data_IF_781901290763
#
_entry.id   IF_781901290763
#
_cell.length_a   1.000
_cell.length_b   1.000
_cell.length_c   1.000
_cell.angle_alpha   90.00
_cell.angle_beta   90.00
_cell.angle_gamma   90.00
#
_symmetry.space_group_name_H-M   'P 1'
#
loop_
_entity.id
_entity.type
_entity.pdbx_description
1 polymer ?
#
# COMPACT_ATOMS: atom_id res chain seq x y z
N UNK A 1 25.97 -31.01 52.47
CA UNK A 1 26.72 -30.42 51.40
C UNK A 1 26.08 -30.51 50.13
N UNK A 2 25.21 -31.65 50.03
CA UNK A 2 25.00 -32.34 48.85
C UNK A 2 23.11 -32.20 48.10
N UNK A 3 22.32 -31.68 49.28
CA UNK A 3 20.82 -31.52 49.45
C UNK A 3 20.81 -30.06 48.59
N UNK A 4 21.18 -28.78 49.00
CA UNK A 4 20.91 -27.71 48.86
C UNK A 4 21.39 -27.19 47.22
N UNK A 5 22.54 -27.82 46.83
CA UNK A 5 22.49 -27.17 45.49
C UNK A 5 22.09 -27.77 44.22
N UNK A 6 21.25 -28.71 44.60
CA UNK A 6 19.95 -29.57 43.74
C UNK A 6 19.12 -28.41 43.38
N UNK A 7 18.58 -27.70 44.07
CA UNK A 7 17.24 -26.96 44.33
C UNK A 7 17.43 -25.45 43.42
N UNK A 8 18.51 -25.24 43.33
CA UNK A 8 18.84 -23.60 42.21
C UNK A 8 19.09 -23.90 40.94
N UNK A 9 19.17 -25.07 40.16
CA UNK A 9 19.28 -25.34 39.30
C UNK A 9 17.80 -25.66 38.19
N UNK A 10 17.07 -26.18 39.34
CA UNK A 10 15.47 -26.39 38.50
C UNK A 10 14.63 -24.69 38.05
N UNK A 11 15.11 -23.38 39.04
CA UNK A 11 15.13 -22.18 38.42
C UNK A 11 15.16 -21.25 37.26
N UNK A 12 16.31 -21.99 36.50
CA UNK A 12 16.99 -21.33 35.65
C UNK A 12 15.95 -21.80 34.21
N UNK A 13 15.17 -22.56 34.00
CA UNK A 13 15.05 -23.35 32.65
C UNK A 13 13.25 -22.36 31.97
N UNK A 14 12.82 -21.73 32.77
CA UNK A 14 11.85 -20.62 32.61
C UNK A 14 11.71 -19.47 32.13
N UNK A 15 12.91 -18.88 32.13
CA UNK A 15 13.06 -17.51 31.14
C UNK A 15 13.15 -17.64 29.60
N UNK A 16 12.16 -18.83 29.20
CA UNK A 16 11.79 -18.69 28.00
C UNK A 16 12.02 -17.03 27.19
N UNK A 17 12.41 -16.53 26.56
CA UNK A 17 12.56 -15.01 25.93
C UNK A 17 11.00 -14.79 25.62
N UNK A 18 9.71 -14.48 25.84
CA UNK A 18 8.47 -13.97 25.05
C UNK A 18 8.54 -13.09 24.57
N UNK A 19 9.49 -12.77 23.83
CA UNK A 19 10.25 -11.61 22.56
C UNK A 19 9.47 -12.05 21.24
N UNK A 20 8.60 -12.78 21.32
CA UNK A 20 7.77 -13.00 20.09
C UNK A 20 8.03 -11.77 19.74
N UNK A 21 8.72 -11.17 18.61
CA UNK A 21 8.71 -9.77 18.17
C UNK A 21 7.35 -9.48 17.45
N UNK A 22 6.25 -8.64 18.38
CA UNK A 22 5.26 -7.99 17.68
C UNK A 22 6.33 -6.64 17.24
N UNK A 23 6.46 -7.09 15.91
CA UNK A 23 7.36 -6.17 14.48
C UNK A 23 6.09 -5.08 15.01
N UNK A 24 5.50 -3.95 15.57
CA UNK A 24 4.63 -3.02 15.40
C UNK A 24 4.40 -2.75 14.23
N UNK A 25 3.89 -3.21 13.18
CA UNK A 25 3.54 -2.40 12.09
C UNK A 25 3.23 -1.05 11.68
N UNK A 26 4.97 -0.90 11.38
CA UNK A 26 5.08 0.88 10.95
C UNK A 26 3.91 1.04 9.86
N UNK A 27 3.73 1.93 9.29
CA UNK A 27 2.77 2.47 8.34
C UNK A 27 4.15 1.75 7.14
N UNK A 28 3.82 1.71 6.17
CA UNK A 28 4.81 1.02 4.97
C UNK A 28 4.10 2.26 3.35
N UNK A 29 5.04 1.96 2.48
CA UNK A 29 5.30 2.83 1.50
C UNK A 29 5.06 2.35 0.29
N UNK A 30 4.36 2.44 -0.59
CA UNK A 30 4.67 2.55 -2.38
C UNK A 30 4.65 3.42 -2.97
N UNK A 31 5.57 3.39 -4.03
CA UNK A 31 6.01 4.54 -4.73
C UNK A 31 5.51 3.45 -6.63
N UNK A 32 5.03 4.00 -6.92
CA UNK A 32 4.90 3.64 -8.40
C UNK A 32 5.63 4.75 -9.63
N UNK A 33 6.24 3.92 -10.44
CA UNK A 33 6.54 5.44 -11.46
C UNK A 33 5.99 4.52 -12.70
N UNK A 34 5.29 5.43 -13.74
CA UNK A 34 5.22 5.07 -15.02
C UNK A 34 4.34 3.72 -15.10
N UNK A 35 3.55 3.25 -14.45
CA UNK A 35 2.40 2.69 -14.03
C UNK A 35 1.82 2.49 -15.26
N UNK A 36 1.18 1.30 -16.04
CA UNK A 36 0.92 0.67 -16.94
C UNK A 36 -0.48 -0.70 -16.38
N UNK A 37 -1.38 -0.64 -16.26
CA UNK A 37 -2.12 -1.24 -15.71
C UNK A 37 -3.59 -1.21 -14.79
N UNK A 38 -3.58 -1.63 -13.70
CA UNK A 38 -4.56 -1.55 -12.18
C UNK A 38 -3.25 -1.42 -11.51
N UNK A 39 -3.91 -0.57 -10.54
CA UNK A 39 -3.07 -0.73 -9.17
C UNK A 39 -4.32 -0.17 -8.37
N UNK A 40 -4.20 -1.03 -7.34
CA UNK A 40 -5.62 -0.82 -6.24
C UNK A 40 -4.64 -1.08 -5.17
N UNK A 41 -4.89 0.40 -4.08
CA UNK A 41 -4.36 0.83 -3.05
C UNK A 41 -5.59 0.43 -1.64
N UNK A 42 -5.69 -0.49 -0.97
CA UNK A 42 -6.52 -0.27 0.14
C UNK A 42 -5.82 0.16 1.68
N UNK A 43 -6.34 1.21 2.32
CA UNK A 43 -5.21 1.56 3.24
C UNK A 43 -6.05 2.16 3.96
N UNK A 44 -5.44 2.63 5.35
CA UNK A 44 -5.49 3.92 6.55
C UNK A 44 -4.15 4.64 6.18
N UNK A 45 -4.43 5.79 6.02
CA UNK A 45 -3.41 7.01 5.47
C UNK A 45 -3.75 8.03 4.32
N UNK A 46 -2.31 7.76 3.71
CA UNK A 46 -2.54 8.79 2.18
C UNK A 46 -2.14 8.56 1.03
N UNK A 47 -2.85 8.79 0.16
CA UNK A 47 -2.55 8.57 -1.36
C UNK A 47 -2.47 9.62 -2.11
N UNK A 48 -1.37 9.45 -2.67
CA UNK A 48 -1.55 11.01 -3.95
C UNK A 48 -1.00 10.06 -5.32
N UNK A 49 -1.31 10.66 -6.22
CA UNK A 49 -0.77 10.45 -7.59
C UNK A 49 -1.19 11.13 -8.54
N UNK A 50 -0.88 11.05 -10.04
CA UNK A 50 -1.15 11.59 -11.17
C UNK A 50 -1.41 10.16 -12.44
N UNK A 51 -2.28 10.40 -13.88
CA UNK A 51 -1.91 9.20 -14.36
C UNK A 51 -1.69 10.45 -15.79
N UNK A 52 -1.33 9.85 -16.76
CA UNK A 52 -1.34 10.17 -18.30
C UNK A 52 -2.43 10.10 -18.88
N UNK A 53 -3.43 9.54 -19.10
CA UNK A 53 -4.69 9.06 -19.53
C UNK A 53 -5.25 7.72 -18.19
N UNK A 54 -6.69 7.92 -18.37
CA UNK A 54 -7.42 6.79 -18.27
C UNK A 54 -8.29 6.93 -16.80
N UNK A 55 -8.35 6.47 -15.58
CA UNK A 55 -9.56 6.33 -14.73
C UNK A 55 -8.59 6.00 -13.11
N UNK A 56 -9.25 6.97 -11.99
CA UNK A 56 -9.03 6.61 -10.98
C UNK A 56 -10.41 6.81 -9.97
N UNK A 57 -10.54 5.61 -9.65
CA UNK A 57 -11.32 5.30 -8.33
C UNK A 57 -11.45 5.47 -7.09
N UNK A 58 -11.75 6.27 -6.40
CA UNK A 58 -11.68 6.11 -5.07
C UNK A 58 -12.80 6.51 -3.92
N UNK A 59 -12.45 5.08 -3.25
CA UNK A 59 -13.78 4.97 -2.28
C UNK A 59 -13.37 5.36 -1.05
N UNK A 60 -13.84 6.19 -0.21
CA UNK A 60 -14.07 6.77 1.00
C UNK A 60 -14.49 5.70 1.76
N UNK A 61 -13.84 5.18 3.00
CA UNK A 61 -14.32 3.92 3.81
C UNK A 61 -14.57 4.61 5.30
N UNK A 62 -14.72 6.00 5.43
CA UNK A 62 -15.40 6.67 6.49
C UNK A 62 -15.57 8.50 5.81
N UNK A 63 -16.91 8.41 5.09
CA UNK A 63 -17.28 9.16 4.17
C UNK A 63 -17.81 10.16 5.04
N UNK A 64 -17.45 10.53 6.37
CA UNK A 64 -18.03 11.61 7.17
C UNK A 64 -17.14 12.37 7.93
N UNK A 65 -15.99 11.87 8.08
CA UNK A 65 -14.46 12.34 9.12
C UNK A 65 -14.32 14.09 8.13
N UNK A 66 -14.70 14.25 7.39
CA UNK A 66 -13.97 15.60 6.52
C UNK A 66 -12.88 15.43 5.67
N UNK A 67 -12.36 13.89 5.50
CA UNK A 67 -11.17 14.08 4.39
C UNK A 67 -12.19 13.40 2.85
N UNK A 68 -12.14 14.57 2.52
CA UNK A 68 -13.03 13.83 1.18
C UNK A 68 -11.72 14.19 0.10
N UNK A 69 -11.41 12.80 -1.01
CA UNK A 69 -10.89 12.66 -2.13
C UNK A 69 -10.76 13.86 -2.96
N UNK A 70 -9.43 14.24 -3.36
CA UNK A 70 -9.82 15.61 -4.71
C UNK A 70 -9.20 15.22 -5.59
N UNK A 71 -9.52 15.55 -6.62
CA UNK A 71 -9.46 15.44 -7.72
C UNK A 71 -9.52 16.56 -8.70
N UNK A 72 -8.54 16.36 -9.74
CA UNK A 72 -7.76 17.64 -10.83
C UNK A 72 -7.63 17.28 -12.19
N UNK A 73 -8.20 18.06 -13.44
CA UNK A 73 -8.14 17.59 -15.06
C UNK A 73 -8.84 16.28 -15.41
N UNK A 74 -10.07 16.04 -14.99
CA UNK A 74 -10.38 14.61 -15.37
C UNK A 74 -12.00 15.01 -15.06
N UNK A 75 -12.82 14.43 -15.97
CA UNK A 75 -14.64 14.54 -15.68
C UNK A 75 -15.14 13.65 -14.59
N UNK A 76 -14.79 14.32 -12.98
CA UNK A 76 -15.73 13.49 -11.56
C UNK A 76 -17.12 12.97 -12.22
N UNK A 77 -17.03 11.85 -11.47
CA UNK A 77 -18.40 11.00 -11.42
C UNK A 77 -18.89 10.77 -10.04
N UNK A 78 -19.60 11.54 -9.32
CA UNK A 78 -20.02 10.15 -8.27
C UNK A 78 -20.45 9.20 -8.29
N UNK A 79 -20.04 7.94 -8.08
CA UNK A 79 -20.92 6.67 -8.28
C UNK A 79 -21.95 6.49 -7.03
N UNK A 80 -21.45 7.17 -5.75
CA UNK A 80 -22.45 6.74 -4.64
C UNK A 80 -21.80 7.78 -3.47
N UNK A 81 -22.61 7.51 -1.96
CA UNK A 81 -22.11 8.96 -1.09
C UNK A 81 -20.76 8.72 -0.91
N UNK A 82 -19.72 7.74 -1.08
CA UNK A 82 -18.52 7.43 -0.54
C UNK A 82 -17.49 6.95 -1.58
N UNK A 83 -18.14 7.25 -2.66
CA UNK A 83 -16.84 6.50 -3.95
C UNK A 83 -17.53 8.19 -5.60
N UNK A 84 -16.10 8.25 -5.97
CA UNK A 84 -15.60 9.21 -6.69
C UNK A 84 -15.13 8.76 -7.72
N UNK A 85 -15.36 8.68 -9.10
CA UNK A 85 -14.69 8.14 -10.66
C UNK A 85 -14.42 9.42 -11.21
N UNK A 86 -12.90 9.86 -11.58
CA UNK A 86 -12.31 10.82 -12.23
C UNK A 86 -12.12 10.10 -13.57
N UNK A 87 -11.99 10.57 -14.42
CA UNK A 87 -11.68 9.86 -16.07
C UNK A 87 -11.19 10.88 -16.57
N UNK A 88 -9.95 10.68 -17.41
CA UNK A 88 -9.33 11.94 -18.26
C UNK A 88 -8.02 11.49 -18.37
N UNK A 89 -7.06 12.58 -18.77
CA UNK A 89 -5.99 12.69 -19.13
C UNK A 89 -5.18 13.33 -18.37
N UNK A 90 -3.75 13.48 -17.98
CA UNK A 90 -3.25 14.17 -17.10
C UNK A 90 -3.95 14.63 -15.48
N UNK A 91 -4.26 13.25 -15.17
CA UNK A 91 -5.37 13.68 -13.87
C UNK A 91 -4.60 13.76 -13.22
N UNK A 92 -4.60 14.05 -11.70
CA UNK A 92 -3.95 14.19 -10.12
C UNK A 92 -5.19 14.38 -9.07
N UNK A 93 -4.75 13.07 -8.38
CA UNK A 93 -5.86 12.69 -7.19
C UNK A 93 -4.91 12.82 -5.89
N UNK A 94 -5.93 13.17 -5.07
CA UNK A 94 -5.27 12.55 -3.76
C UNK A 94 -6.11 12.51 -2.57
N UNK A 95 -6.17 11.34 -1.45
CA UNK A 95 -6.36 11.11 -1.05
C UNK A 95 -5.69 11.19 0.64
N UNK A 96 -6.42 12.23 1.39
CA UNK A 96 -5.23 12.28 2.90
C UNK A 96 -5.69 11.67 4.18
N UNK A 97 -4.95 11.40 5.33
CA UNK A 97 -5.28 11.08 6.29
C UNK A 97 -6.57 10.03 6.80
N UNK A 98 -6.73 9.09 6.20
CA UNK A 98 -7.80 8.63 5.64
C UNK A 98 -7.95 7.11 5.77
N UNK A 99 -9.14 6.61 5.56
CA UNK A 99 -9.48 5.12 4.90
C UNK A 99 -9.84 5.08 3.26
N UNK A 100 -8.97 4.52 2.70
CA UNK A 100 -9.38 4.80 1.03
C UNK A 100 -9.30 3.27 0.62
N UNK A 101 -9.69 3.12 -0.58
CA UNK A 101 -9.69 2.25 -1.83
C UNK A 101 -9.62 2.97 -2.88
N UNK A 102 -8.31 3.10 -3.16
CA UNK A 102 -7.93 3.61 -4.24
C UNK A 102 -7.79 2.49 -5.49
N UNK A 103 -8.06 3.11 -6.67
CA UNK A 103 -8.23 2.07 -8.04
C UNK A 103 -7.73 2.57 -9.11
N UNK A 104 -6.39 3.10 -9.80
CA UNK A 104 -6.51 3.13 -10.74
C UNK A 104 -5.94 2.41 -12.07
N UNK A 105 -6.84 3.02 -12.95
CA UNK A 105 -6.88 1.88 -14.55
C UNK A 105 -6.71 2.65 -15.28
N UNK A 106 -5.29 2.56 -15.95
CA UNK A 106 -4.57 3.39 -17.29
C UNK A 106 -3.48 3.26 -17.21
N UNK A 107 -2.72 4.57 -17.96
CA UNK A 107 -1.43 4.32 -18.15
C UNK A 107 -0.48 5.82 -17.95
N UNK A 108 0.67 5.54 -17.56
CA UNK A 108 1.69 6.44 -17.20
C UNK A 108 1.77 7.15 -15.53
N UNK A 109 0.61 6.05 -15.06
CA UNK A 109 0.30 6.02 -13.43
C UNK A 109 1.99 6.35 -12.72
N UNK A 110 1.74 7.90 -11.93
CA UNK A 110 2.60 7.78 -10.77
C UNK A 110 2.14 8.14 -9.45
N UNK A 111 2.11 7.13 -8.19
CA UNK A 111 1.24 6.85 -6.78
C UNK A 111 2.35 6.81 -6.30
N UNK A 112 2.31 7.91 -5.16
CA UNK A 112 2.42 7.26 -3.88
C UNK A 112 1.32 7.02 -2.59
N UNK A 113 1.89 6.48 -1.69
CA UNK A 113 1.09 5.80 -0.68
C UNK A 113 2.07 5.69 0.44
N UNK A 114 1.22 6.35 1.41
CA UNK A 114 2.11 5.74 2.99
C UNK A 114 0.71 5.75 4.16
N UNK A 115 0.81 4.63 4.50
CA UNK A 115 0.48 4.06 5.96
C UNK A 115 0.01 2.49 6.02
N UNK A 116 -0.86 1.91 6.36
CA UNK A 116 -0.88 0.76 6.69
C UNK A 116 -2.21 -0.11 5.94
N UNK A 117 -2.17 -0.88 5.02
CA UNK A 117 -3.15 -1.59 4.39
C UNK A 117 -2.33 -3.00 3.25
N UNK A 118 -2.70 -3.44 2.06
CA UNK A 118 -2.22 -3.34 1.13
C UNK A 118 -2.40 -2.91 -0.42
N UNK A 119 -1.75 -3.25 -1.10
CA UNK A 119 -1.44 -2.71 -2.72
C UNK A 119 -1.71 -4.23 -3.62
N UNK A 120 -2.77 -4.29 -4.37
CA UNK A 120 -2.49 -5.11 -5.41
C UNK A 120 -2.41 -4.38 -6.91
N UNK A 121 -1.31 -5.08 -7.27
CA UNK A 121 -0.56 -4.65 -8.38
C UNK A 121 -0.66 -5.38 -9.87
N UNK A 122 -1.48 -4.96 -11.27
CA UNK A 122 -1.92 -5.70 -12.12
C UNK A 122 -1.28 -5.02 -13.10
N UNK A 123 -0.67 -5.37 -13.47
CA UNK A 123 0.67 -4.65 -15.25
C UNK A 123 -0.16 -5.02 -16.19
N UNK A 124 -0.61 -4.02 -17.07
CA UNK A 124 -1.14 -4.55 -18.43
C UNK A 124 0.59 -4.91 -19.27
N UNK A 125 0.90 -6.23 -19.16
CA UNK A 125 2.15 -6.12 -19.97
C UNK A 125 2.13 -7.21 -20.66
N UNK A 126 2.66 -7.73 -21.74
CA UNK A 126 2.51 -9.02 -22.63
C UNK A 126 4.15 -9.34 -22.05
N UNK A 127 4.68 -9.31 -21.22
CA UNK A 127 5.94 -9.49 -20.85
C UNK A 127 7.17 -8.76 -22.03
N UNK A 128 6.60 -8.67 -23.25
CA UNK A 128 7.28 -7.22 -24.10
C UNK A 128 7.08 -5.92 -23.70
N UNK A 129 6.49 -5.27 -23.23
CA UNK A 129 5.72 -3.85 -23.08
C UNK A 129 6.48 -3.37 -21.30
N UNK A 130 6.90 -2.33 -21.03
CA UNK A 130 7.44 -2.30 -20.14
C UNK A 130 6.20 -1.75 -19.13
N UNK A 131 5.47 -2.79 -18.51
CA UNK A 131 4.73 -2.17 -17.17
C UNK A 131 4.97 -1.13 -15.94
N UNK A 132 5.63 -0.45 -16.13
CA UNK A 132 6.97 0.58 -15.00
C UNK A 132 7.14 -0.47 -14.11
N UNK A 133 7.68 0.47 -12.63
CA UNK A 133 8.56 -0.16 -11.88
C UNK A 133 7.74 0.72 -10.53
N UNK A 134 8.01 -0.26 -9.29
CA UNK A 134 7.38 0.29 -7.61
C UNK A 134 8.36 -0.44 -7.49
N UNK A 135 7.91 0.22 -5.53
CA UNK A 135 8.93 0.40 -4.81
C UNK A 135 8.32 -0.06 -3.74
N UNK A 136 8.60 -1.03 -2.82
CA UNK A 136 7.61 -1.13 -1.49
C UNK A 136 8.76 -1.19 0.13
N UNK A 137 7.56 -0.23 0.60
CA UNK A 137 8.85 -0.02 1.66
C UNK A 137 10.31 0.70 1.81
N UNK A 138 10.66 1.58 0.83
CA UNK A 138 11.55 1.95 0.47
C UNK A 138 12.72 1.11 -0.02
N UNK A 139 12.41 -0.07 -0.25
CA UNK A 139 12.76 -0.80 -1.09
C UNK A 139 13.84 -0.68 -2.32
N UNK A 140 14.57 -1.76 -3.49
CA UNK A 140 15.12 -1.08 -4.60
C UNK A 140 13.25 -1.19 -5.57
N UNK A 141 13.34 -0.11 -6.68
CA UNK A 141 12.92 -0.20 -7.62
C UNK A 141 12.56 -1.41 -8.77
N UNK A 142 11.44 -1.88 -8.95
CA UNK A 142 11.44 -3.56 -9.82
C UNK A 142 10.51 -3.27 -10.48
N UNK A 143 10.30 -4.16 -11.48
CA UNK A 143 8.97 -3.93 -12.76
C UNK A 143 8.06 -4.46 -11.90
N UNK A 144 6.48 -3.83 -12.45
CA UNK A 144 5.20 -4.21 -11.90
C UNK A 144 4.81 -5.21 -12.76
N UNK A 145 4.28 -6.20 -11.65
CA UNK A 145 4.02 -8.12 -11.57
C UNK A 145 2.91 -7.70 -13.03
N UNK A 146 2.97 -8.82 -14.03
CA UNK A 146 2.06 -9.00 -15.21
C UNK A 146 0.77 -9.37 -14.72
N UNK A 147 1.05 -10.40 -13.49
CA UNK A 147 -0.60 -10.83 -13.02
C UNK A 147 -0.74 -10.17 -12.10
N UNK A 148 -1.60 -9.91 -11.70
CA UNK A 148 -2.60 -9.45 -10.29
C UNK A 148 -1.74 -9.96 -8.93
N UNK A 149 -0.88 -9.17 -8.33
CA UNK A 149 0.26 -9.70 -7.20
C UNK A 149 -0.46 -8.69 -6.16
N UNK A 150 -0.52 -9.05 -4.52
CA UNK A 150 -1.10 -8.20 -3.55
C UNK A 150 0.13 -8.01 -2.92
N UNK A 151 0.62 -7.44 -1.83
CA UNK A 151 1.37 -7.09 -1.08
C UNK A 151 0.87 -6.09 0.27
N UNK A 152 1.79 -6.48 1.28
CA UNK A 152 1.07 -6.12 2.82
C UNK A 152 2.29 -4.94 2.30
N UNK A 153 1.90 -3.62 2.83
CA UNK A 153 2.47 -2.08 3.20
C UNK A 153 2.93 -2.39 5.04
N UNK A 154 4.24 -1.99 5.31
CA UNK A 154 4.52 -1.80 6.66
C UNK A 154 5.13 -3.34 6.92
N UNK A 155 5.22 -4.00 6.27
CA UNK A 155 6.40 -4.93 6.66
C UNK A 155 7.72 -4.94 6.47
N UNK A 156 8.76 -5.10 7.73
CA UNK A 156 9.94 -4.79 7.43
C UNK A 156 10.54 -6.29 6.52
N UNK A 157 10.84 -5.40 5.82
CA UNK A 157 11.58 -6.10 4.74
C UNK A 157 13.20 -6.44 5.49
N UNK A 158 13.77 -8.12 5.70
CA UNK A 158 14.76 -7.96 6.07
C UNK A 158 16.14 -7.14 5.57
N UNK A 159 16.21 -6.25 6.12
CA UNK A 159 17.74 -5.87 5.96
C UNK A 159 18.46 -6.69 5.21
N UNK A 160 19.13 -6.29 3.78
CA UNK A 160 20.33 -7.40 3.41
C UNK A 160 21.51 -6.67 4.46
#
# INVERSE_FOLDING_TARGET
MARLLLLVTVVGVLALPAALSAASRSDGTLSVKRGKGQIKVKLHGTVIGSMAYGSVRIRDLTPFDGQAAQFRHCRLRPVNLSTDLCTGKKLSFRALDGGYVVTTKGSGTFLSAVGRGTATLDGAGDGTTPTGVMSLDGGPYQPIPVDPTTYLLGTTTPGK
#
